data_IF_679674955047
#
_entry.id   IF_679674955047
#
_cell.length_a   1.000
_cell.length_b   1.000
_cell.length_c   1.000
_cell.angle_alpha   90.00
_cell.angle_beta   90.00
_cell.angle_gamma   90.00
#
_symmetry.space_group_name_H-M   'P 1'
#
loop_
_entity.id
_entity.type
_entity.pdbx_description
1 polymer ?
#
# COMPACT_ATOMS: atom_id res chain seq x y z
N UNK A 1 22.08 -16.79 -0.90
CA UNK A 1 21.30 -15.82 -0.08
C UNK A 1 19.87 -15.34 -0.22
N UNK A 2 19.64 -15.13 -1.63
CA UNK A 2 18.20 -15.04 -2.09
C UNK A 2 16.95 -16.33 -1.51
N UNK A 3 17.13 -17.68 -1.13
CA UNK A 3 16.29 -18.12 -0.42
C UNK A 3 16.11 -17.69 0.94
N UNK A 4 17.05 -17.49 1.30
CA UNK A 4 16.69 -16.62 3.22
C UNK A 4 15.93 -15.53 2.78
N UNK A 5 16.28 -14.18 2.09
CA UNK A 5 15.22 -13.25 1.82
C UNK A 5 13.88 -13.70 1.42
N UNK A 6 13.59 -14.56 0.64
CA UNK A 6 12.11 -15.21 0.05
C UNK A 6 11.40 -16.12 1.39
N UNK A 7 12.01 -16.96 2.42
CA UNK A 7 11.74 -17.27 3.25
C UNK A 7 11.24 -15.97 4.52
N UNK A 8 11.90 -15.43 4.92
CA UNK A 8 11.46 -13.69 5.79
C UNK A 8 10.11 -12.79 5.03
N UNK A 9 10.53 -12.80 3.73
CA UNK A 9 9.64 -12.40 3.05
C UNK A 9 8.11 -12.80 2.58
N UNK A 10 8.14 -14.01 3.09
CA UNK A 10 7.34 -15.03 2.80
C UNK A 10 6.52 -15.17 4.43
N UNK A 11 7.27 -15.01 5.39
CA UNK A 11 7.16 -14.91 7.13
C UNK A 11 6.34 -13.47 7.44
N UNK A 12 6.67 -12.73 6.61
CA UNK A 12 5.90 -11.24 6.84
C UNK A 12 4.84 -11.23 6.35
N UNK A 13 4.83 -11.94 5.02
CA UNK A 13 3.26 -11.80 3.96
C UNK A 13 2.54 -12.57 5.06
N UNK A 14 2.60 -14.15 5.92
CA UNK A 14 2.03 -14.50 6.50
C UNK A 14 1.14 -13.58 7.76
N UNK A 15 2.20 -12.73 8.77
CA UNK A 15 1.80 -11.70 9.45
C UNK A 15 1.10 -10.91 9.00
N UNK A 16 1.09 -10.50 8.08
CA UNK A 16 -0.19 -9.40 7.50
C UNK A 16 -0.93 -10.00 7.07
N UNK A 17 -1.40 -11.30 6.61
CA UNK A 17 -2.72 -12.00 6.09
C UNK A 17 -3.03 -11.81 7.86
N UNK A 18 -2.49 -12.41 8.53
CA UNK A 18 -2.81 -12.69 10.08
C UNK A 18 -3.82 -11.24 10.66
N UNK A 19 -2.86 -10.37 10.57
CA UNK A 19 -3.12 -8.72 10.82
C UNK A 19 -4.10 -8.46 10.25
N UNK A 20 -4.63 -8.71 8.61
CA UNK A 20 -5.94 -8.35 7.72
C UNK A 20 -6.90 -9.15 8.09
N UNK A 21 -6.97 -10.37 8.68
CA UNK A 21 -7.76 -11.82 9.65
C UNK A 21 -8.44 -10.72 10.52
N UNK A 22 -7.26 -10.62 11.26
CA UNK A 22 -8.01 -9.93 12.96
C UNK A 22 -8.44 -8.97 12.50
N UNK A 23 -8.22 -7.71 11.76
CA UNK A 23 -9.09 -6.64 11.28
C UNK A 23 -10.31 -7.08 10.75
N UNK A 24 -10.40 -7.92 9.62
CA UNK A 24 -11.50 -8.35 9.05
C UNK A 24 -12.28 -8.96 10.63
N UNK A 25 -11.77 -9.97 11.52
CA UNK A 25 -12.87 -9.84 11.85
C UNK A 25 -13.32 -9.09 13.65
N UNK A 26 -12.88 -8.03 13.53
CA UNK A 26 -12.59 -7.22 14.51
C UNK A 26 -14.41 -6.44 14.17
N UNK A 27 -15.33 -6.46 14.84
CA UNK A 27 -16.05 -5.52 14.65
C UNK A 27 -16.34 -4.38 14.96
N UNK A 28 -16.92 -3.46 14.15
CA UNK A 28 -16.55 -1.98 14.24
C UNK A 28 -17.82 -1.37 13.49
N UNK A 29 -19.17 -1.00 14.45
CA UNK A 29 -20.43 -0.89 14.10
C UNK A 29 -21.09 -1.48 13.25
N UNK A 30 -20.83 -1.07 11.93
CA UNK A 30 -21.94 -2.08 11.28
C UNK A 30 -21.28 -2.64 9.56
N UNK A 31 -19.92 -3.17 10.14
CA UNK A 31 -18.84 -3.22 9.49
C UNK A 31 -17.72 -3.68 9.95
N UNK A 32 -16.64 -4.21 9.93
CA UNK A 32 -15.92 -4.92 9.90
C UNK A 32 -14.66 -3.59 10.33
N UNK A 33 -13.70 -3.73 11.52
CA UNK A 33 -12.50 -2.61 11.39
C UNK A 33 -11.57 -2.36 10.48
N UNK A 34 -11.49 -3.53 9.31
CA UNK A 34 -10.49 -3.50 8.22
C UNK A 34 -11.75 -2.92 6.71
N UNK A 35 -12.90 -2.65 6.96
CA UNK A 35 -13.72 -2.24 6.16
C UNK A 35 -13.42 -0.20 6.18
N UNK A 36 -12.58 0.03 7.31
CA UNK A 36 -13.11 1.22 7.86
C UNK A 36 -11.23 1.67 7.46
N UNK A 37 -10.64 0.94 6.98
CA UNK A 37 -8.57 0.99 6.98
C UNK A 37 -8.35 1.68 5.29
N UNK A 38 -7.62 2.30 5.34
CA UNK A 38 -6.44 2.82 4.07
C UNK A 38 -5.24 1.89 4.38
N UNK A 39 -4.79 0.64 3.93
CA UNK A 39 -3.43 0.39 4.33
C UNK A 39 -2.79 0.03 3.26
N UNK A 40 -1.33 1.18 3.45
CA UNK A 40 -0.22 0.86 2.17
C UNK A 40 0.81 -0.32 3.12
N UNK A 41 1.02 -1.25 2.11
CA UNK A 41 2.15 -2.03 2.87
C UNK A 41 3.07 -2.51 1.72
N UNK A 42 4.15 -1.45 2.11
CA UNK A 42 5.20 -1.52 1.12
C UNK A 42 6.56 -2.41 2.12
N UNK A 43 7.54 -1.92 0.79
CA UNK A 43 9.43 -2.17 1.13
C UNK A 43 9.69 -0.90 1.09
N UNK A 44 10.82 -0.42 1.86
CA UNK A 44 11.16 0.78 1.83
C UNK A 44 12.03 0.57 0.26
N UNK A 45 12.89 -0.49 0.14
CA UNK A 45 13.81 -0.59 -0.97
C UNK A 45 13.39 -1.52 -1.51
N UNK A 46 13.92 -1.71 -2.84
CA UNK A 46 13.61 -2.67 -4.03
C UNK A 46 14.84 -3.36 -3.82
N UNK A 47 16.32 -3.00 -3.88
CA UNK A 47 17.66 -3.60 -3.31
C UNK A 47 17.83 -2.90 -2.12
N UNK A 48 17.83 -3.38 -1.44
CA UNK A 48 18.53 -3.04 0.44
C UNK A 48 19.77 -2.94 0.26
N UNK A 49 21.11 -4.06 -1.15
CA UNK A 49 22.40 -3.94 -1.23
C UNK A 49 22.76 -2.39 -2.04
N UNK A 50 21.54 -2.12 -3.15
CA UNK A 50 22.29 -0.84 -3.53
C UNK A 50 21.41 0.46 -2.91
N UNK A 51 20.58 -0.10 -1.82
CA UNK A 51 20.03 1.49 -1.40
C UNK A 51 18.80 1.82 -2.16
N UNK A 52 18.81 1.13 -2.88
CA UNK A 52 17.59 1.63 -4.51
C UNK A 52 16.38 1.95 -3.97
N UNK A 53 15.67 2.87 -4.04
CA UNK A 53 14.41 3.16 -3.04
C UNK A 53 13.27 2.96 -4.81
N UNK A 54 13.51 2.66 -5.73
CA UNK A 54 13.38 3.11 -7.02
C UNK A 54 12.27 1.24 -7.52
N UNK A 55 10.94 1.28 -7.97
CA UNK A 55 10.32 0.25 -8.40
C UNK A 55 9.95 -0.93 -7.25
N UNK A 56 9.66 -0.10 -6.25
CA UNK A 56 9.06 -0.95 -4.89
C UNK A 56 7.50 -1.48 -5.07
N UNK A 57 7.58 -3.15 -5.36
CA UNK A 57 6.31 -3.83 -4.92
C UNK A 57 5.80 -3.28 -3.24
N UNK A 58 4.48 -2.98 -3.73
CA UNK A 58 3.77 -2.49 -2.69
C UNK A 58 2.12 -2.93 -2.65
N UNK A 59 1.56 -3.23 -1.79
CA UNK A 59 -0.08 -3.55 -2.18
C UNK A 59 -0.20 -2.66 -0.95
N UNK A 60 -1.78 -2.04 -2.06
CA UNK A 60 -2.81 -1.21 -1.40
C UNK A 60 -3.72 -2.25 -0.93
N UNK A 61 -4.65 -1.73 -0.22
CA UNK A 61 -5.77 -2.43 0.62
C UNK A 61 -6.86 -0.89 1.33
N UNK A 62 -7.41 -0.51 0.45
CA UNK A 62 -8.73 0.19 0.87
C UNK A 62 -10.54 0.21 0.75
N UNK A 63 -10.95 0.36 1.20
CA UNK A 63 -12.34 0.46 0.87
C UNK A 63 -12.97 1.00 -0.50
N UNK A 64 -13.97 0.89 -1.26
CA UNK A 64 -13.87 1.45 -2.59
C UNK A 64 -13.04 1.40 -3.36
N UNK A 65 -11.57 0.80 -3.29
CA UNK A 65 -10.46 0.51 -4.58
C UNK A 65 -10.72 -0.81 -4.88
N UNK A 66 -11.28 -0.98 -6.26
CA UNK A 66 -11.18 -2.48 -6.62
C UNK A 66 -9.58 -3.62 -6.37
N UNK A 67 -9.87 -4.39 -5.91
CA UNK A 67 -8.74 -4.95 -5.93
C UNK A 67 -8.24 -6.23 -6.95
N UNK A 68 -7.48 -7.09 -6.64
CA UNK A 68 -7.30 -8.06 -8.11
C UNK A 68 -6.43 -7.12 -8.94
N UNK A 69 -5.60 -5.92 -8.84
CA UNK A 69 -5.30 -5.35 -10.22
C UNK A 69 -3.56 -5.27 -9.54
N UNK A 70 -3.36 -5.55 -10.54
CA UNK A 70 -1.49 -5.37 -10.63
C UNK A 70 -1.53 -3.98 -11.30
N UNK A 71 -0.71 -2.62 -10.90
CA UNK A 71 -0.82 -1.47 -11.47
C UNK A 71 0.66 -0.59 -11.25
N UNK A 72 1.01 -0.52 -12.82
CA UNK A 72 2.30 0.03 -12.67
C UNK A 72 2.31 1.24 -13.06
N UNK A 73 3.31 2.16 -12.50
CA UNK A 73 3.21 3.77 -12.07
C UNK A 73 4.85 4.27 -12.74
N UNK A 74 5.17 4.01 -13.96
CA UNK A 74 6.81 4.22 -14.59
C UNK A 74 7.22 5.72 -13.83
N UNK A 75 8.50 5.42 -13.45
CA UNK A 75 9.13 7.25 -13.06
C UNK A 75 7.98 7.75 -12.00
N UNK A 76 6.91 7.44 -11.59
CA UNK A 76 6.03 8.13 -10.54
C UNK A 76 6.79 7.90 -9.67
N UNK A 77 6.32 9.06 -8.71
CA UNK A 77 7.14 9.49 -6.77
C UNK A 77 5.79 8.27 -6.19
N UNK A 78 6.79 7.79 -5.16
CA UNK A 78 5.77 7.20 -4.21
C UNK A 78 4.88 7.85 -3.44
N UNK A 79 5.22 9.15 -3.21
CA UNK A 79 4.49 10.45 -2.56
C UNK A 79 3.33 10.47 -3.48
N UNK A 80 3.14 10.41 -4.89
CA UNK A 80 2.21 10.54 -5.36
C UNK A 80 1.15 9.23 -4.78
N UNK A 81 1.57 8.42 -4.60
CA UNK A 81 0.54 7.41 -3.69
C UNK A 81 -0.48 8.03 -2.46
N UNK A 82 1.09 8.00 -1.19
CA UNK A 82 0.79 8.92 0.07
C UNK A 82 -0.13 10.17 -0.32
N UNK A 83 -0.10 11.26 -1.35
CA UNK A 83 -1.29 12.12 -1.52
C UNK A 83 -2.36 12.01 -1.96
N UNK A 84 -2.41 10.92 -2.78
CA UNK A 84 -3.92 10.12 -2.86
C UNK A 84 -4.32 9.09 -1.88
N UNK A 85 -3.79 8.82 -0.66
CA UNK A 85 -4.20 8.40 0.15
C UNK A 85 -4.93 9.29 1.55
N UNK A 86 -3.92 10.25 1.54
CA UNK A 86 -4.32 11.54 2.15
C UNK A 86 -5.63 12.19 1.85
N UNK A 87 -5.16 12.60 0.73
CA UNK A 87 -7.07 12.37 0.26
C UNK A 87 -8.24 12.07 0.55
N UNK A 88 -8.09 10.65 0.41
CA UNK A 88 -8.93 9.62 1.04
C UNK A 88 -9.50 9.64 2.28
N UNK A 89 -8.89 10.24 3.11
CA UNK A 89 -9.15 10.44 4.39
C UNK A 89 -9.40 11.34 5.21
N UNK A 90 -9.81 12.66 4.07
CA UNK A 90 -9.91 13.79 4.18
C UNK A 90 -9.33 14.92 4.75
N UNK A 91 -7.92 14.42 3.99
CA UNK A 91 -6.71 15.94 4.37
C UNK A 91 -5.94 15.94 3.23
N UNK A 92 -7.05 16.50 2.01
CA UNK A 92 -6.52 16.95 1.00
C UNK A 92 -5.77 18.09 1.12
N UNK A 93 -4.29 17.49 0.33
CA UNK A 93 -2.94 18.34 0.41
C UNK A 93 -2.84 18.90 -1.18
N UNK A 94 -2.06 20.02 -1.63
CA UNK A 94 -1.31 20.12 -2.69
C UNK A 94 0.15 19.20 -3.14
N UNK A 95 0.72 18.48 -1.96
CA UNK A 95 2.13 18.32 -2.48
C UNK A 95 2.32 17.40 -0.62
N UNK A 96 3.02 16.54 -1.27
CA UNK A 96 3.90 15.54 0.03
C UNK A 96 5.26 15.14 -0.48
N UNK A 97 5.91 15.58 0.14
CA UNK A 97 7.68 14.73 -0.14
C UNK A 97 7.93 15.44 -1.68
N UNK A 98 7.90 14.61 -2.23
CA UNK A 98 8.91 15.12 -3.65
C UNK A 98 7.47 14.84 -4.78
N UNK A 99 5.98 14.85 -4.70
CA UNK A 99 4.65 14.38 -5.13
C UNK A 99 4.82 15.11 -6.50
N UNK A 100 4.56 15.08 -7.20
CA UNK A 100 4.01 15.48 -8.87
C UNK A 100 2.78 15.74 -9.00
N UNK A 101 1.84 15.03 -8.36
CA UNK A 101 0.79 14.74 -8.21
C UNK A 101 -0.44 13.40 -7.83
N UNK A 102 -1.74 13.77 -7.83
CA UNK A 102 -2.33 12.56 -7.04
C UNK A 102 -1.90 11.13 -8.45
N UNK A 103 -2.25 10.05 -7.94
CA UNK A 103 -2.27 9.03 -9.00
C UNK A 103 -3.63 8.97 -9.58
N UNK A 104 -3.49 8.67 -10.79
CA UNK A 104 -4.45 8.36 -11.84
C UNK A 104 -4.84 6.83 -11.66
N UNK A 105 -6.07 6.52 -12.27
CA UNK A 105 -6.52 4.88 -12.26
C UNK A 105 -6.25 4.21 -11.03
N UNK A 106 -6.10 4.81 -9.93
CA UNK A 106 -5.72 4.18 -8.48
C UNK A 106 -7.64 3.54 -8.40
N UNK A 107 -8.25 4.60 -9.09
CA UNK A 107 -10.11 4.32 -8.07
C UNK A 107 -10.48 3.33 -9.03
N UNK A 108 -9.97 3.48 -10.44
CA UNK A 108 -10.71 2.63 -11.47
C UNK A 108 -11.50 1.28 -11.44
N UNK A 109 -13.09 1.05 -11.24
CA UNK A 109 -13.37 0.08 -11.03
C UNK A 109 -13.72 -1.06 -12.13
#
# INVERSE_FOLDING_TARGET
>A
NLAKLVKIGTYHTKLFSYYLEKLQSTEDGDASLLDRMNIVYARGMSDPNAHDPHNLPLVVLATGVKGGRHIRYPGTPLTNLYLSMLARVGVPIEHFGDSTGALTHLEDL
#
